data_IF_083884869406
#
_entry.id   IF_083884869406
#
_cell.length_a   1.000
_cell.length_b   1.000
_cell.length_c   1.000
_cell.angle_alpha   90.00
_cell.angle_beta   90.00
_cell.angle_gamma   90.00
#
_symmetry.space_group_name_H-M   'P 1'
#
loop_
_entity.id
_entity.type
_entity.pdbx_description
1 polymer ?
#
# COMPACT_ATOMS: atom_id res chain seq x y z
N UNK A 1 4.13 -49.65 29.36
CA UNK A 1 3.17 -48.93 30.70
C UNK A 1 3.64 -47.95 31.13
N UNK A 2 5.15 -47.59 31.07
CA UNK A 2 5.75 -46.29 31.61
C UNK A 2 5.05 -45.25 30.39
N UNK A 3 5.84 -45.81 29.58
CA UNK A 3 5.35 -44.74 27.85
C UNK A 3 4.36 -44.44 27.67
N UNK A 4 3.55 -45.11 28.05
CA UNK A 4 1.76 -44.66 27.59
C UNK A 4 1.37 -43.59 28.91
N UNK A 5 1.91 -44.05 30.11
CA UNK A 5 1.47 -42.84 30.94
C UNK A 5 2.39 -41.55 30.46
N UNK A 6 3.44 -41.47 30.33
CA UNK A 6 4.07 -40.14 30.11
C UNK A 6 3.01 -39.98 28.66
N UNK A 7 3.07 -39.93 27.70
CA UNK A 7 2.26 -39.67 26.32
C UNK A 7 0.92 -39.64 27.03
N UNK A 8 0.29 -40.21 27.68
CA UNK A 8 -1.35 -39.52 28.31
C UNK A 8 -1.12 -38.29 29.30
N UNK A 9 -0.07 -38.06 30.05
CA UNK A 9 0.48 -36.57 30.78
C UNK A 9 0.54 -35.49 29.78
N UNK A 10 1.68 -35.57 29.03
CA UNK A 10 1.85 -34.77 27.86
C UNK A 10 0.57 -34.41 27.01
N UNK A 11 0.13 -35.83 26.38
CA UNK A 11 -1.72 -35.45 25.97
C UNK A 11 -2.67 -34.32 27.18
N UNK A 12 -2.85 -34.38 27.71
CA UNK A 12 -3.55 -33.68 28.60
C UNK A 12 -3.11 -32.34 29.00
N UNK A 13 -1.53 -32.29 29.11
CA UNK A 13 -0.80 -30.72 28.95
C UNK A 13 -1.29 -30.23 27.63
N UNK A 14 -0.98 -30.72 26.50
CA UNK A 14 -1.34 -29.96 25.31
C UNK A 14 -2.57 -29.59 25.21
N UNK A 15 -3.84 -30.76 25.75
CA UNK A 15 -4.78 -30.16 25.70
C UNK A 15 -5.53 -28.74 26.43
N UNK A 16 -5.31 -28.71 27.66
CA UNK A 16 -5.15 -27.64 28.17
C UNK A 16 -4.89 -26.23 27.54
N UNK A 17 -3.45 -26.21 27.19
CA UNK A 17 -2.97 -25.38 26.48
C UNK A 17 -3.58 -25.02 24.98
N UNK A 18 -3.91 -25.94 23.95
CA UNK A 18 -4.63 -25.41 22.83
C UNK A 18 -5.54 -25.79 22.60
N UNK A 19 -6.33 -26.29 23.25
CA UNK A 19 -7.91 -26.15 22.93
C UNK A 19 -8.76 -25.96 24.24
N UNK A 20 -7.91 -25.30 25.53
CA UNK A 20 -8.97 -24.99 26.30
C UNK A 20 -8.12 -23.27 26.94
N UNK A 21 -7.07 -23.36 25.57
CA UNK A 21 -6.64 -21.87 26.01
C UNK A 21 -5.65 -21.56 27.09
N UNK A 22 -5.37 -22.06 28.35
CA UNK A 22 -4.95 -22.14 29.52
C UNK A 22 -3.26 -21.44 29.07
N UNK A 23 -3.23 -20.63 29.96
CA UNK A 23 -1.32 -20.00 30.00
C UNK A 23 -0.77 -21.32 30.60
N UNK A 24 0.37 -21.15 30.30
CA UNK A 24 1.15 -22.24 30.94
C UNK A 24 1.50 -22.27 32.49
N UNK A 25 1.24 -20.87 33.15
CA UNK A 25 1.16 -20.31 34.61
C UNK A 25 0.08 -21.16 34.93
N UNK A 26 -1.34 -20.81 34.36
CA UNK A 26 -2.61 -21.66 35.11
C UNK A 26 -2.34 -23.67 34.64
N UNK A 27 -1.95 -23.48 33.75
CA UNK A 27 -1.35 -25.43 33.83
C UNK A 27 -0.47 -25.99 34.85
N UNK A 28 0.45 -25.01 34.94
CA UNK A 28 1.29 -25.34 36.12
C UNK A 28 0.44 -25.23 37.71
N UNK A 29 0.16 -24.45 37.89
CA UNK A 29 -1.05 -24.35 38.95
C UNK A 29 -2.28 -25.75 39.10
N UNK A 30 -2.42 -25.64 37.79
CA UNK A 30 -4.05 -26.60 38.45
C UNK A 30 -3.09 -28.21 37.56
N UNK A 31 -2.06 -28.51 37.58
CA UNK A 31 -1.22 -29.44 37.70
C UNK A 31 -0.55 -30.28 38.80
N UNK A 32 0.08 -29.03 39.57
CA UNK A 32 1.57 -29.12 40.69
C UNK A 32 2.62 -29.05 40.03
N UNK A 33 3.06 -28.92 38.83
CA UNK A 33 4.07 -28.89 38.21
C UNK A 33 4.31 -26.97 37.84
N UNK A 34 5.40 -26.99 38.06
CA UNK A 34 6.60 -25.71 37.38
C UNK A 34 6.03 -24.99 36.04
N UNK A 35 5.93 -24.19 35.50
CA UNK A 35 6.44 -23.68 34.52
C UNK A 35 7.16 -23.74 33.32
N UNK A 36 8.22 -24.55 34.05
CA UNK A 36 9.51 -24.50 32.83
C UNK A 36 9.30 -25.92 32.88
N UNK A 37 8.35 -26.86 33.74
CA UNK A 37 8.16 -28.19 32.92
C UNK A 37 7.03 -27.92 32.62
N UNK A 38 6.29 -27.17 32.34
CA UNK A 38 4.87 -27.23 31.26
C UNK A 38 5.43 -26.63 30.02
N UNK A 39 6.33 -25.69 29.82
CA UNK A 39 7.02 -25.43 28.73
C UNK A 39 7.68 -26.30 27.83
N UNK A 40 8.45 -27.24 28.90
CA UNK A 40 9.24 -28.39 28.32
C UNK A 40 8.83 -29.77 28.00
N UNK A 41 7.25 -29.79 28.68
CA UNK A 41 6.60 -31.24 28.09
C UNK A 41 5.60 -30.14 26.99
N UNK A 42 5.40 -29.03 26.47
CA UNK A 42 5.11 -28.73 25.83
C UNK A 42 5.64 -29.31 23.89
N UNK A 43 7.08 -28.76 24.42
CA UNK A 43 7.93 -29.00 23.35
C UNK A 43 8.23 -30.37 23.39
N UNK A 44 8.15 -31.37 24.20
CA UNK A 44 8.69 -33.23 23.77
C UNK A 44 7.48 -33.54 23.49
N UNK A 45 6.15 -32.90 23.47
CA UNK A 45 4.71 -33.36 22.75
C UNK A 45 5.16 -32.79 21.22
N UNK A 46 5.77 -31.62 21.01
CA UNK A 46 5.81 -31.68 19.55
C UNK A 46 6.69 -32.47 18.91
N UNK A 47 8.06 -32.65 19.45
CA UNK A 47 9.16 -33.36 19.89
C UNK A 47 8.84 -35.10 19.17
N UNK A 48 7.64 -35.54 19.95
CA UNK A 48 7.02 -36.68 19.93
C UNK A 48 5.86 -37.05 19.15
N UNK A 49 5.22 -35.94 18.08
CA UNK A 49 4.38 -35.86 17.11
C UNK A 49 3.50 -36.33 17.78
N UNK A 50 2.82 -35.94 19.48
CA UNK A 50 1.59 -35.86 19.78
C UNK A 50 0.96 -34.65 19.24
N UNK A 51 1.33 -33.10 19.26
CA UNK A 51 1.18 -32.23 18.54
C UNK A 51 1.56 -32.07 17.55
N UNK A 52 0.90 -31.28 16.52
CA UNK A 52 1.08 -31.36 14.98
C UNK A 52 0.75 -29.76 14.75
N UNK A 53 1.24 -29.14 14.20
CA UNK A 53 0.66 -27.27 14.40
C UNK A 53 1.31 -27.64 12.52
N UNK A 54 0.32 -27.02 11.64
CA UNK A 54 -0.12 -27.20 10.38
C UNK A 54 -0.44 -25.42 10.11
N UNK A 55 0.77 -25.12 9.18
CA UNK A 55 0.07 -23.78 9.22
C UNK A 55 -0.25 -23.67 7.56
N UNK A 56 -1.52 -23.31 7.05
CA UNK A 56 -2.11 -22.77 5.80
C UNK A 56 -0.98 -21.94 5.11
N UNK A 57 -0.50 -22.46 4.28
CA UNK A 57 0.05 -21.53 3.37
C UNK A 57 -0.29 -20.96 1.74
N UNK A 58 -1.93 -22.02 1.38
CA UNK A 58 -2.47 -21.40 0.19
C UNK A 58 -2.86 -19.85 0.34
N UNK A 59 -2.54 -20.08 -0.92
CA UNK A 59 -2.99 -18.32 -1.37
C UNK A 59 -1.83 -16.82 -1.16
N UNK A 60 -0.80 -17.91 -0.29
CA UNK A 60 0.35 -16.46 -0.14
C UNK A 60 1.70 -17.32 -0.79
N UNK A 61 2.49 -15.85 -1.13
CA UNK A 61 3.42 -16.31 -1.92
C UNK A 61 4.59 -15.80 -1.46
N UNK A 62 4.95 -16.33 0.19
CA UNK A 62 6.25 -15.47 1.11
C UNK A 62 7.31 -15.63 0.36
N UNK A 63 7.78 -17.10 -0.88
CA UNK A 63 8.94 -17.47 -0.96
C UNK A 63 8.75 -16.46 -2.10
N UNK A 64 8.17 -15.95 -3.45
CA UNK A 64 7.77 -14.93 -4.45
C UNK A 64 8.54 -13.72 -3.57
N UNK A 65 7.75 -13.78 -2.55
CA UNK A 65 7.70 -11.65 -1.90
C UNK A 65 9.27 -11.57 -1.58
N UNK A 66 9.67 -12.61 -0.47
CA UNK A 66 10.98 -12.64 -0.06
C UNK A 66 12.06 -12.18 -1.73
N UNK A 67 11.96 -13.14 -2.20
CA UNK A 67 12.73 -12.66 -3.97
C UNK A 67 12.46 -11.47 -4.13
N UNK A 68 11.58 -11.25 -4.59
CA UNK A 68 11.20 -9.72 -4.48
C UNK A 68 11.80 -8.46 -3.78
N UNK A 69 11.64 -8.30 -2.30
CA UNK A 69 12.35 -7.58 -1.52
C UNK A 69 13.58 -7.41 -1.52
N UNK A 70 14.34 -8.66 -1.97
CA UNK A 70 15.54 -9.10 -1.90
C UNK A 70 16.32 -8.47 -3.14
N UNK A 71 15.77 -8.61 -4.45
CA UNK A 71 16.18 -8.27 -5.49
C UNK A 71 16.11 -6.94 -5.59
N UNK A 72 15.03 -6.35 -5.25
CA UNK A 72 14.64 -5.07 -5.82
C UNK A 72 14.72 -3.69 -4.35
N UNK A 73 15.71 -4.79 -2.97
CA UNK A 73 15.45 -4.41 -1.61
C UNK A 73 14.26 -3.14 -1.44
N UNK A 74 13.03 -4.09 -1.32
CA UNK A 74 12.13 -3.38 -0.88
C UNK A 74 11.76 -4.10 0.63
N UNK A 75 10.83 -3.33 1.56
CA UNK A 75 11.00 -3.42 2.72
C UNK A 75 10.24 -4.19 2.85
N UNK A 76 9.20 -4.45 2.13
CA UNK A 76 7.83 -5.71 2.21
C UNK A 76 6.76 -5.47 0.86
N UNK A 77 6.88 -7.13 0.72
CA UNK A 77 5.81 -7.37 -0.98
C UNK A 77 4.84 -7.91 -0.35
N UNK A 78 3.64 -7.40 -0.82
CA UNK A 78 1.97 -9.09 -0.57
C UNK A 78 1.81 -8.61 -2.00
N UNK A 79 1.69 -10.19 -2.49
CA UNK A 79 1.37 -10.37 -3.46
C UNK A 79 -0.28 -10.84 -3.15
N UNK A 80 -1.12 -10.64 -3.85
CA UNK A 80 -2.59 -11.19 -3.68
C UNK A 80 -3.10 -12.55 -5.02
N UNK A 81 -3.81 -13.28 -4.28
CA UNK A 81 -4.05 -14.28 -5.09
C UNK A 81 -5.15 -14.24 -6.19
N UNK A 82 -4.88 -14.01 -7.56
CA UNK A 82 -5.82 -13.84 -8.39
C UNK A 82 -6.67 -15.46 -7.97
N UNK A 83 -6.31 -16.52 -8.15
CA UNK A 83 -7.10 -17.80 -8.27
C UNK A 83 -8.59 -17.87 -7.96
N UNK A 84 -8.67 -17.60 -6.75
CA UNK A 84 -9.95 -17.77 -5.66
C UNK A 84 -11.29 -16.95 -6.13
N UNK A 85 -10.85 -15.96 -7.26
CA UNK A 85 -12.15 -15.13 -7.13
C UNK A 85 -11.75 -14.12 -8.50
N UNK A 86 -12.96 -13.47 -9.19
CA UNK A 86 -13.17 -12.74 -10.47
C UNK A 86 -12.88 -11.27 -10.21
N UNK A 87 -12.69 -10.68 -9.05
CA UNK A 87 -12.80 -9.60 -8.64
C UNK A 87 -10.94 -9.29 -7.85
N UNK A 88 -10.47 -9.34 -8.70
CA UNK A 88 -8.34 -9.30 -8.04
C UNK A 88 -8.57 -7.78 -7.79
N UNK A 89 -9.18 -6.70 -8.54
CA UNK A 89 -9.19 -5.22 -8.42
C UNK A 89 -9.28 -5.00 -6.55
N UNK A 90 -10.49 -5.50 -6.49
CA UNK A 90 -10.94 -5.43 -5.01
C UNK A 90 -10.45 -6.34 -3.69
N UNK A 91 -9.82 -7.28 -3.98
CA UNK A 91 -8.91 -8.00 -3.34
C UNK A 91 -7.84 -7.39 -2.87
N UNK A 92 -6.93 -6.65 -4.03
CA UNK A 92 -5.42 -5.95 -4.04
C UNK A 92 -6.15 -4.45 -3.43
N UNK A 93 -7.40 -4.14 -3.57
CA UNK A 93 -8.07 -2.80 -2.98
C UNK A 93 -7.92 -2.97 -1.22
N UNK A 94 -8.59 -4.06 -1.16
CA UNK A 94 -8.92 -4.79 0.32
C UNK A 94 -7.64 -4.79 1.17
N UNK A 95 -6.57 -5.83 0.81
CA UNK A 95 -5.50 -5.98 1.27
C UNK A 95 -5.10 -4.73 1.49
N UNK A 96 -4.49 -3.72 0.61
CA UNK A 96 -4.31 -2.29 1.09
C UNK A 96 -4.73 -1.54 1.78
N UNK A 97 -6.01 -1.47 2.06
CA UNK A 97 -6.66 -0.97 3.12
C UNK A 97 -6.84 -1.42 4.48
N UNK A 98 -6.30 -3.24 4.22
CA UNK A 98 -5.90 -4.08 5.60
C UNK A 98 -4.40 -3.49 6.11
N UNK A 99 -3.69 -3.34 5.17
CA UNK A 99 -2.14 -3.12 5.22
C UNK A 99 -2.04 -2.04 6.46
N UNK A 100 -2.68 -0.82 5.26
CA UNK A 100 -3.08 1.08 5.86
C UNK A 100 -3.07 0.92 7.70
N UNK A 101 -4.18 -0.20 7.82
CA UNK A 101 -4.84 0.03 9.10
C UNK A 101 -4.12 -0.60 10.13
N UNK A 102 -3.40 -1.62 9.75
CA UNK A 102 -2.15 -2.39 10.66
C UNK A 102 -0.73 -1.93 10.82
N UNK A 103 -0.40 -0.62 9.81
CA UNK A 103 0.89 -0.34 9.61
C UNK A 103 1.01 1.34 9.85
N UNK A 104 -0.49 1.92 10.15
CA UNK A 104 0.12 3.40 9.67
C UNK A 104 0.33 3.73 11.40
N UNK A 105 1.20 4.81 11.36
CA UNK A 105 0.75 5.32 12.92
C UNK A 105 0.39 6.68 13.11
N UNK A 106 -0.25 6.71 14.71
CA UNK A 106 -0.83 8.31 14.93
C UNK A 106 -0.24 9.28 14.49
N UNK A 107 -1.14 10.33 14.14
CA UNK A 107 -0.69 11.64 13.93
C UNK A 107 0.39 11.60 12.72
N UNK A 108 0.07 10.69 11.91
CA UNK A 108 1.21 11.04 10.47
C UNK A 108 0.13 11.53 9.51
N UNK A 109 0.98 12.25 8.45
CA UNK A 109 0.29 12.49 6.95
C UNK A 109 0.74 11.41 6.09
N UNK A 110 -0.08 11.39 5.53
CA UNK A 110 -0.20 10.25 4.36
C UNK A 110 -0.63 11.34 3.02
N UNK A 111 0.49 11.13 1.84
CA UNK A 111 0.30 11.84 0.73
C UNK A 111 -0.49 10.46 -0.53
N UNK A 112 -1.20 11.31 -0.71
CA UNK A 112 -2.21 10.43 -1.81
C UNK A 112 -2.08 10.95 -3.16
N UNK A 113 -1.90 9.46 -4.21
CA UNK A 113 -1.40 9.76 -5.36
C UNK A 113 -3.17 9.62 -5.93
N UNK A 114 -3.38 9.77 -7.33
CA UNK A 114 -4.54 9.39 -7.84
C UNK A 114 -4.90 8.27 -8.50
N UNK A 115 -5.96 7.98 -9.41
CA UNK A 115 -6.38 6.40 -10.08
C UNK A 115 -7.55 5.86 -9.62
N UNK A 116 -7.85 4.68 -10.02
CA UNK A 116 -8.74 4.19 -10.68
C UNK A 116 -8.47 3.07 -9.04
N UNK A 117 -7.07 2.18 -8.72
CA UNK A 117 -7.40 1.43 -7.88
C UNK A 117 -6.81 2.33 -6.55
N UNK A 118 -6.35 3.62 -6.18
CA UNK A 118 -6.40 4.19 -5.36
C UNK A 118 -7.70 4.84 -4.81
N UNK A 119 -8.95 4.81 -5.83
CA UNK A 119 -10.05 4.94 -5.20
C UNK A 119 -10.63 4.20 -4.88
N UNK A 120 -10.54 2.92 -5.10
CA UNK A 120 -11.00 1.73 -4.38
C UNK A 120 -10.46 0.99 -2.93
N UNK A 121 -9.19 1.45 -3.12
CA UNK A 121 -8.89 1.59 -1.43
C UNK A 121 -9.42 2.21 -0.76
N UNK A 122 -10.24 3.16 -0.53
CA UNK A 122 -11.03 4.31 -0.47
C UNK A 122 -12.53 3.29 0.30
N UNK A 123 -12.74 2.30 -0.43
CA UNK A 123 -14.03 1.49 -0.45
C UNK A 123 -13.85 0.51 1.00
N UNK A 124 -12.67 0.26 1.39
CA UNK A 124 -12.59 -1.11 2.20
C UNK A 124 -11.78 -0.73 3.16
N UNK A 125 -11.24 0.64 3.48
CA UNK A 125 -10.62 0.99 4.84
C UNK A 125 -11.86 1.18 5.96
N UNK A 126 -11.37 0.93 6.85
CA UNK A 126 -12.53 0.79 8.19
C UNK A 126 -11.96 2.40 9.11
N UNK A 127 -13.14 2.54 10.22
CA UNK A 127 -12.39 3.68 10.81
C UNK A 127 -11.21 3.60 11.90
N UNK A 128 -10.72 4.71 11.94
CA UNK A 128 -9.31 4.99 12.11
C UNK A 128 -9.60 6.78 13.18
N UNK A 129 -11.03 6.87 13.44
CA UNK A 129 -10.60 7.96 14.44
C UNK A 129 -9.59 8.61 15.37
N UNK A 130 -9.35 7.48 15.93
CA UNK A 130 -8.43 7.48 17.05
C UNK A 130 -6.81 7.59 16.38
N UNK A 131 -6.59 7.63 15.26
CA UNK A 131 -5.02 7.79 14.95
C UNK A 131 -4.98 8.96 14.41
N UNK A 132 -5.92 9.58 14.42
CA UNK A 132 -5.90 11.31 13.75
C UNK A 132 -4.84 11.29 12.84
N UNK A 133 -4.96 10.80 11.28
CA UNK A 133 -4.34 10.71 10.00
C UNK A 133 -4.38 12.10 9.43
N UNK A 134 -3.68 12.50 8.51
CA UNK A 134 -4.01 13.58 7.51
C UNK A 134 -3.85 13.20 6.28
N UNK A 135 -4.70 13.00 4.98
CA UNK A 135 -4.25 12.84 3.68
C UNK A 135 -4.70 14.27 3.26
N UNK A 136 -3.35 13.72 2.32
CA UNK A 136 -2.58 15.00 1.98
C UNK A 136 -2.66 15.05 -0.14
N UNK A 137 -3.20 15.34 -1.22
CA UNK A 137 -2.95 15.01 -2.42
C UNK A 137 -1.73 15.21 -2.93
N UNK A 138 -0.70 14.40 -3.71
CA UNK A 138 -0.10 14.50 -4.50
C UNK A 138 0.21 15.65 -5.68
N UNK A 139 -1.19 15.52 -6.20
CA UNK A 139 -0.78 16.75 -7.62
C UNK A 139 -2.25 16.96 -7.55
N UNK A 140 -2.80 18.02 -8.52
CA UNK A 140 -3.71 18.64 -8.59
C UNK A 140 -4.34 17.60 -9.24
N UNK A 141 -5.92 18.10 -9.64
CA UNK A 141 -6.81 17.34 -10.28
C UNK A 141 -6.36 17.35 -11.96
N UNK A 142 -7.05 16.27 -12.72
CA UNK A 142 -6.73 15.57 -13.67
C UNK A 142 -8.10 15.74 -14.72
N UNK A 143 -8.47 17.12 -15.12
CA UNK A 143 -9.40 17.85 -16.00
C UNK A 143 -10.88 17.06 -16.85
N UNK A 144 -10.46 15.99 -17.60
CA UNK A 144 -11.96 14.98 -17.72
C UNK A 144 -12.13 13.25 -16.80
N UNK A 145 -11.01 13.70 -16.17
CA UNK A 145 -10.95 11.97 -14.99
C UNK A 145 -12.34 12.23 -14.60
N UNK A 146 -12.37 11.09 -14.21
CA UNK A 146 -14.06 10.66 -13.41
C UNK A 146 -13.49 11.61 -11.68
N UNK A 147 -14.53 12.31 -10.97
CA UNK A 147 -13.75 12.95 -9.53
C UNK A 147 -13.95 12.01 -8.67
N UNK A 148 -14.31 10.98 -8.63
CA UNK A 148 -13.34 9.54 -7.54
C UNK A 148 -12.07 9.42 -7.58
N UNK A 149 -11.29 9.48 -8.85
CA UNK A 149 -10.05 9.14 -9.11
C UNK A 149 -9.11 10.54 -9.05
N UNK A 150 -9.79 11.74 -8.65
CA UNK A 150 -8.87 12.82 -8.63
C UNK A 150 -8.34 12.40 -6.87
N UNK A 151 -6.54 12.93 -6.61
CA UNK A 151 -5.96 12.82 -5.84
C UNK A 151 -6.87 13.52 -4.31
N UNK A 152 -7.45 14.68 -4.23
CA UNK A 152 -7.67 15.58 -3.50
C UNK A 152 -9.17 14.47 -2.79
N UNK A 153 -10.06 14.26 -4.16
CA UNK A 153 -11.82 13.61 -3.71
C UNK A 153 -11.06 11.86 -3.10
N UNK A 154 -10.06 11.25 -3.69
CA UNK A 154 -9.67 9.96 -2.51
C UNK A 154 -9.39 10.34 -1.37
N UNK A 155 -8.18 11.42 -1.00
CA UNK A 155 -7.91 11.65 -0.13
C UNK A 155 -8.94 12.21 1.13
N UNK A 156 -10.33 12.87 0.37
CA UNK A 156 -11.67 13.29 1.43
C UNK A 156 -12.17 11.72 1.96
N UNK A 157 -12.40 11.42 0.60
CA UNK A 157 -12.98 9.96 0.83
C UNK A 157 -12.63 9.15 1.95
N UNK A 158 -11.20 8.82 1.88
CA UNK A 158 -9.85 8.21 3.04
C UNK A 158 -10.87 9.08 4.49
N UNK A 159 -10.52 10.25 4.32
CA UNK A 159 -10.91 11.14 5.77
C UNK A 159 -12.15 11.15 6.11
N UNK A 160 -13.13 10.60 5.34
CA UNK A 160 -14.06 10.86 6.03
C UNK A 160 -14.56 9.08 6.57
N UNK A 161 -13.59 8.49 5.58
CA UNK A 161 -14.48 6.53 6.15
C UNK A 161 -13.17 6.39 7.34
N UNK A 162 -12.00 6.92 7.48
CA UNK A 162 -11.56 6.94 8.82
C UNK A 162 -11.90 7.53 10.32
N UNK A 163 -12.72 8.86 9.78
CA UNK A 163 -13.42 10.04 10.69
C UNK A 163 -11.66 10.63 11.07
N UNK A 164 -11.21 11.12 10.18
CA UNK A 164 -9.64 11.47 10.15
C UNK A 164 -9.49 12.63 9.11
N UNK A 165 -8.52 13.41 8.72
CA UNK A 165 -8.56 14.68 8.21
C UNK A 165 -8.25 14.18 6.47
N UNK A 166 -8.58 15.79 5.74
CA UNK A 166 -7.56 15.86 4.65
C UNK A 166 -7.22 17.22 3.97
N UNK A 167 -6.34 17.39 3.23
CA UNK A 167 -6.17 18.24 2.66
C UNK A 167 -7.31 18.47 0.98
N UNK A 168 -7.18 19.72 0.75
CA UNK A 168 -7.92 19.91 -0.86
C UNK A 168 -6.27 20.86 -1.29
N UNK A 169 -5.47 20.28 -2.81
CA UNK A 169 -5.08 20.61 -3.44
C UNK A 169 -6.08 21.25 -4.41
N UNK A 170 -6.74 22.58 -4.58
CA UNK A 170 -7.33 23.41 -5.82
C UNK A 170 -6.85 23.67 -6.29
N UNK A 171 -6.03 23.13 -7.34
CA UNK A 171 -5.06 23.60 -9.23
C UNK A 171 -5.51 21.91 -9.94
N UNK A 172 -4.81 22.63 -11.16
CA UNK A 172 -4.83 21.41 -12.32
C UNK A 172 -3.66 20.66 -11.93
N UNK A 173 -3.96 19.44 -12.20
CA UNK A 173 -2.82 18.58 -12.35
C UNK A 173 -1.37 18.90 -13.35
N UNK A 174 -1.88 19.47 -14.76
CA UNK A 174 -1.28 20.09 -15.56
C UNK A 174 -1.22 21.35 -16.36
N UNK A 175 -0.49 22.34 -16.00
CA UNK A 175 -0.91 23.35 -16.97
C UNK A 175 0.22 23.65 -17.95
N UNK A 176 0.17 24.51 -18.64
CA UNK A 176 0.23 25.01 -20.11
C UNK A 176 1.54 25.35 -20.16
N UNK A 177 2.36 25.77 -19.30
CA UNK A 177 3.89 26.40 -18.95
C UNK A 177 4.20 26.10 -17.77
N UNK A 178 5.12 26.23 -17.64
CA UNK A 178 6.48 26.49 -16.30
C UNK A 178 6.21 27.62 -15.54
N UNK A 179 6.13 29.05 -16.64
CA UNK A 179 5.62 29.95 -16.16
C UNK A 179 4.58 30.15 -15.04
N UNK A 180 3.28 29.23 -15.80
CA UNK A 180 2.06 29.42 -15.39
C UNK A 180 2.14 28.21 -13.97
N UNK A 181 2.90 27.24 -13.98
CA UNK A 181 2.86 26.48 -12.33
C UNK A 181 3.42 27.55 -11.64
N UNK A 182 4.32 28.19 -11.74
CA UNK A 182 5.34 29.12 -10.76
C UNK A 182 4.17 30.12 -10.62
N UNK A 183 3.19 30.48 -11.14
CA UNK A 183 2.47 31.69 -10.42
C UNK A 183 1.23 30.28 -9.51
N UNK A 184 0.96 29.73 -9.99
CA UNK A 184 0.12 28.54 -9.09
C UNK A 184 0.94 28.11 -7.67
N UNK A 185 1.95 27.89 -7.79
CA UNK A 185 3.09 27.70 -6.73
C UNK A 185 3.05 28.89 -5.65
N UNK A 186 3.08 29.97 -5.85
CA UNK A 186 3.19 30.96 -5.50
C UNK A 186 1.77 31.27 -4.66
N UNK A 187 0.53 30.96 -4.98
CA UNK A 187 -0.25 31.02 -4.35
C UNK A 187 0.06 30.47 -2.77
N UNK A 188 -0.89 31.11 -1.48
CA UNK A 188 -0.60 30.57 -0.47
C UNK A 188 -0.90 29.40 -0.31
N UNK A 189 -2.47 29.14 0.01
CA UNK A 189 -2.88 27.72 0.00
C UNK A 189 -2.52 26.75 -1.25
N UNK A 190 -2.08 26.69 -2.29
CA UNK A 190 -1.88 25.57 -2.83
C UNK A 190 -0.41 25.18 -2.36
N UNK A 191 1.05 26.68 -2.09
CA UNK A 191 1.96 26.24 -1.43
C UNK A 191 1.76 25.31 -0.52
N UNK A 192 1.30 25.79 0.80
CA UNK A 192 0.44 25.40 2.53
C UNK A 192 0.43 23.44 2.15
N UNK A 193 -0.61 23.56 1.12
CA UNK A 193 -1.21 22.09 0.64
C UNK A 193 0.26 21.44 0.41
N UNK A 194 0.83 21.68 -0.64
CA UNK A 194 2.39 20.99 -1.48
C UNK A 194 3.28 21.09 0.12
N UNK A 195 3.28 22.16 1.22
CA UNK A 195 4.31 21.64 1.78
C UNK A 195 3.99 20.86 2.69
N UNK A 196 2.92 20.76 3.08
CA UNK A 196 2.59 19.55 4.21
C UNK A 196 2.59 18.03 3.52
N UNK A 197 2.36 17.99 1.86
CA UNK A 197 2.35 17.04 1.34
C UNK A 197 3.36 16.49 1.12
N UNK A 198 4.96 17.16 0.86
CA UNK A 198 6.13 17.14 0.81
C UNK A 198 6.62 16.44 2.27
N UNK A 199 6.04 16.67 3.48
CA UNK A 199 6.53 16.09 4.83
C UNK A 199 5.74 15.07 5.10
N UNK A 200 4.51 14.56 4.57
CA UNK A 200 4.74 13.46 4.69
C UNK A 200 5.21 12.16 5.10
N UNK A 201 4.51 11.39 6.21
CA UNK A 201 5.48 9.96 6.58
C UNK A 201 5.23 9.34 5.66
N UNK A 202 3.89 9.15 4.77
CA UNK A 202 4.30 8.02 4.04
C UNK A 202 3.14 8.53 2.59
N UNK A 203 3.67 7.43 1.50
CA UNK A 203 2.90 8.00 0.14
C UNK A 203 2.37 6.82 0.06
N UNK A 204 1.02 6.83 -0.57
CA UNK A 204 0.68 6.06 -1.25
C UNK A 204 -0.24 6.33 -2.31
N UNK A 205 -0.02 5.16 -3.41
CA UNK A 205 0.30 5.79 -4.81
C UNK A 205 0.10 4.40 -5.75
N UNK A 206 -0.56 4.17 -7.31
CA UNK A 206 -0.48 3.52 -7.92
C UNK A 206 0.62 3.69 -8.70
N UNK A 207 1.16 2.85 -9.75
CA UNK A 207 1.69 2.73 -10.85
C UNK A 207 0.92 3.17 -12.19
N UNK A 208 1.09 3.54 -13.32
CA UNK A 208 0.30 3.95 -14.55
C UNK A 208 1.26 3.04 -14.97
N UNK A 209 0.48 2.80 -16.73
CA UNK A 209 1.24 2.08 -18.15
C UNK A 209 0.48 3.40 -18.92
N UNK A 210 1.35 4.39 -19.26
CA UNK A 210 0.87 5.43 -20.16
C UNK A 210 0.24 5.40 -21.13
N UNK A 211 1.29 4.46 -21.72
CA UNK A 211 0.54 4.07 -23.08
C UNK A 211 -0.10 3.20 -23.88
N UNK A 212 -0.64 2.46 -22.91
CA UNK A 212 -1.56 1.88 -22.49
C UNK A 212 -3.07 2.67 -23.07
N UNK A 213 -3.97 1.67 -24.21
CA UNK A 213 -5.52 1.78 -24.57
C UNK A 213 -6.23 2.38 -23.40
N UNK A 214 -6.89 2.92 -22.96
CA UNK A 214 -7.72 3.19 -21.88
C UNK A 214 -6.89 3.56 -20.79
N UNK A 215 -6.22 3.39 -20.20
CA UNK A 215 -5.69 3.71 -19.44
C UNK A 215 -6.34 4.99 -18.95
N UNK A 216 -6.38 5.23 -17.19
CA UNK A 216 -6.39 6.12 -16.63
C UNK A 216 -6.20 7.65 -17.19
N UNK A 217 -4.32 7.67 -17.32
CA UNK A 217 -4.03 9.19 -17.85
C UNK A 217 -4.60 9.44 -19.66
N UNK A 218 -4.81 8.55 -20.12
CA UNK A 218 -5.08 8.79 -21.51
C UNK A 218 -6.64 9.16 -21.83
N UNK A 219 -7.75 8.46 -20.56
CA UNK A 219 -8.89 9.15 -20.37
C UNK A 219 -9.55 10.23 -19.49
N UNK A 220 -8.10 10.47 -18.97
CA UNK A 220 -8.57 11.72 -18.36
C UNK A 220 -8.00 13.33 -19.17
N UNK A 221 -7.80 13.04 -20.34
CA UNK A 221 -7.39 14.16 -20.97
C UNK A 221 -6.60 14.90 -20.52
N UNK A 222 -5.23 14.76 -19.68
CA UNK A 222 -4.36 15.28 -19.27
C UNK A 222 -3.76 15.89 -20.09
N UNK A 223 -3.37 14.72 -21.16
CA UNK A 223 -2.14 15.46 -22.06
C UNK A 223 -2.84 15.61 -23.84
N UNK A 224 -2.25 16.57 -24.30
CA UNK A 224 -2.56 16.84 -25.70
C UNK A 224 -1.58 15.27 -26.35
N UNK A 225 -2.52 15.15 -27.29
CA UNK A 225 -1.75 14.55 -28.77
C UNK A 225 -0.35 14.28 -28.79
N UNK A 226 -0.14 15.44 -28.61
CA UNK A 226 1.06 15.62 -28.99
C UNK A 226 2.05 15.38 -27.39
N UNK A 227 1.60 15.55 -26.25
CA UNK A 227 1.66 14.99 -24.71
C UNK A 227 2.17 13.72 -25.08
N UNK A 228 1.30 12.83 -25.86
CA UNK A 228 1.09 10.87 -25.79
C UNK A 228 2.09 10.56 -26.38
N UNK A 229 2.45 11.79 -27.76
CA UNK A 229 3.39 11.59 -28.92
C UNK A 229 4.36 11.51 -28.70
N UNK A 230 4.86 13.12 -27.58
CA UNK A 230 5.96 12.78 -26.79
C UNK A 230 6.34 11.83 -25.87
N UNK A 231 5.27 11.11 -24.76
CA UNK A 231 5.82 9.47 -24.06
C UNK A 231 5.82 8.67 -24.94
N UNK A 232 5.43 8.56 -26.21
CA UNK A 232 5.81 7.39 -26.99
C UNK A 232 7.31 7.31 -27.51
N UNK A 233 7.32 8.40 -27.79
CA UNK A 233 8.79 8.89 -29.16
C UNK A 233 10.11 8.32 -27.45
N UNK A 234 10.08 9.37 -26.41
CA UNK A 234 10.78 9.37 -25.35
C UNK A 234 10.89 7.89 -24.56
N UNK A 235 9.84 6.55 -24.95
CA UNK A 235 9.36 5.51 -24.45
C UNK A 235 9.42 5.20 -23.02
N UNK A 236 8.25 5.81 -22.82
CA UNK A 236 8.04 6.38 -21.51
C UNK A 236 7.15 4.57 -21.36
N UNK A 237 7.18 4.22 -20.07
CA UNK A 237 6.43 2.87 -19.81
C UNK A 237 5.87 2.68 -18.40
N UNK A 238 6.45 3.63 -17.70
CA UNK A 238 5.80 4.20 -16.33
C UNK A 238 5.24 5.12 -15.62
N UNK A 239 4.20 5.78 -14.83
CA UNK A 239 3.63 7.02 -14.94
C UNK A 239 3.68 6.92 -13.63
N UNK A 240 4.74 7.72 -12.76
CA UNK A 240 4.22 7.77 -11.04
C UNK A 240 3.52 8.89 -11.12
N UNK A 241 2.06 8.99 -11.08
CA UNK A 241 0.81 9.64 -10.53
C UNK A 241 1.00 10.71 -11.19
N UNK A 242 2.03 10.92 -12.35
CA UNK A 242 1.86 12.26 -13.51
C UNK A 242 2.87 12.87 -12.85
N UNK A 243 3.84 12.81 -12.11
CA UNK A 243 5.08 14.10 -11.43
C UNK A 243 6.27 13.41 -12.18
N UNK A 244 6.30 12.20 -12.44
CA UNK A 244 7.34 11.73 -13.40
C UNK A 244 7.16 10.08 -14.12
N UNK A 245 7.72 10.57 -15.03
CA UNK A 245 7.38 9.36 -16.09
C UNK A 245 9.16 8.62 -16.25
N UNK A 246 9.03 6.92 -16.37
CA UNK A 246 10.04 6.25 -16.49
C UNK A 246 9.86 5.76 -17.73
N UNK A 247 10.92 5.78 -18.40
CA UNK A 247 11.58 4.69 -19.34
C UNK A 247 11.83 3.47 -19.24
N UNK A 248 11.87 2.35 -20.02
CA UNK A 248 12.56 1.17 -19.39
C UNK A 248 13.86 0.34 -18.76
N UNK A 249 14.38 1.70 -18.87
CA UNK A 249 15.68 1.34 -18.13
C UNK A 249 15.80 2.34 -16.67
N UNK A 250 14.67 2.75 -16.50
CA UNK A 250 14.07 3.21 -15.23
C UNK A 250 14.71 4.80 -14.87
N UNK A 251 14.84 5.56 -16.23
CA UNK A 251 15.33 7.08 -15.69
C UNK A 251 14.29 7.62 -16.63
N UNK A 252 14.44 8.64 -15.43
CA UNK A 252 13.31 9.92 -15.52
C UNK A 252 13.43 10.26 -17.53
N UNK A 253 12.18 10.50 -17.81
CA UNK A 253 11.82 11.11 -19.27
C UNK A 253 10.76 11.95 -19.46
N UNK A 254 10.26 12.26 -20.23
CA UNK A 254 9.27 13.29 -20.63
C UNK A 254 9.07 14.59 -19.45
N UNK A 255 10.14 15.32 -19.10
CA UNK A 255 10.74 16.65 -18.50
C UNK A 255 9.93 17.26 -18.73
N UNK A 256 9.83 17.66 -19.85
CA UNK A 256 8.61 19.14 -20.47
C UNK A 256 7.34 18.77 -19.86
N UNK A 257 6.62 17.51 -19.75
CA UNK A 257 5.52 17.29 -19.48
C UNK A 257 5.55 17.78 -17.48
N UNK A 258 6.48 16.66 -17.25
CA UNK A 258 6.10 16.54 -15.67
C UNK A 258 6.86 18.32 -14.86
N UNK A 259 7.38 18.59 -15.77
CA UNK A 259 8.02 20.09 -15.19
C UNK A 259 6.58 21.43 -15.57
N UNK A 260 5.36 20.97 -15.83
CA UNK A 260 4.53 21.66 -15.78
C UNK A 260 3.18 21.21 -14.95
N UNK A 261 3.53 19.81 -13.86
CA UNK A 261 2.76 19.15 -13.32
C UNK A 261 2.68 19.98 -12.27
N UNK A 262 1.49 20.39 -11.55
CA UNK A 262 1.01 21.12 -10.31
C UNK A 262 0.82 20.04 -8.86
N UNK A 263 2.14 19.73 -8.27
CA UNK A 263 2.14 18.85 -7.12
C UNK A 263 3.32 18.71 -6.19
N UNK A 264 3.81 17.46 -5.80
CA UNK A 264 5.03 17.63 -5.19
C UNK A 264 6.07 16.90 -6.14
N UNK A 265 7.05 17.37 -6.32
CA UNK A 265 8.17 16.66 -6.98
C UNK A 265 8.26 15.14 -6.91
N UNK A 266 9.29 14.71 -8.05
CA UNK A 266 9.30 13.17 -8.05
C UNK A 266 10.54 13.05 -6.88
N UNK A 267 11.13 13.99 -6.53
CA UNK A 267 12.80 13.78 -5.54
C UNK A 267 12.17 14.59 -4.19
N UNK A 268 10.92 15.29 -4.37
CA UNK A 268 9.99 15.27 -3.01
C UNK A 268 9.47 13.75 -2.37
N UNK A 269 8.67 13.21 -3.65
CA UNK A 269 8.23 11.76 -2.93
C UNK A 269 9.25 10.74 -2.93
N UNK A 270 10.68 10.58 -3.38
CA UNK A 270 11.66 10.14 -2.91
C UNK A 270 12.13 10.31 -1.32
N UNK A 271 12.06 11.38 -1.22
CA UNK A 271 11.87 11.86 0.75
C UNK A 271 11.08 11.40 1.35
N UNK A 272 10.07 10.80 1.30
CA UNK A 272 9.37 10.55 2.11
C UNK A 272 9.34 9.11 2.48
N UNK A 273 9.46 9.15 3.76
CA UNK A 273 10.18 8.23 4.24
C UNK A 273 9.55 6.53 3.93
N UNK A 274 8.36 6.42 4.09
CA UNK A 274 7.39 4.86 3.85
C UNK A 274 6.90 5.26 2.29
N UNK A 275 7.14 4.44 1.41
CA UNK A 275 6.02 4.07 0.16
C UNK A 275 5.41 3.48 -0.22
N UNK A 276 4.67 3.33 -0.13
CA UNK A 276 3.24 2.29 -0.26
C UNK A 276 2.84 2.06 -1.90
N UNK A 277 3.11 1.47 -2.72
CA UNK A 277 2.70 1.17 -4.13
C UNK A 277 1.85 -0.07 -4.10
N UNK A 278 0.99 0.44 -4.64
CA UNK A 278 -0.44 -0.63 -4.75
C UNK A 278 -0.16 -0.76 -6.82
N UNK A 279 -0.24 -1.93 -7.35
CA UNK A 279 0.21 -2.14 -8.63
C UNK A 279 -1.36 -3.60 -8.47
N UNK A 280 -2.21 -3.30 -9.95
CA UNK A 280 -3.14 -4.21 -10.08
C UNK A 280 -2.90 -3.97 -11.93
N UNK A 281 -2.73 -5.70 -12.55
CA UNK A 281 -3.55 -5.86 -14.05
C UNK A 281 -2.07 -5.85 -14.62
N UNK A 282 -2.26 -6.42 -15.84
CA UNK A 282 -1.27 -7.47 -16.63
C UNK A 282 -0.38 -6.24 -17.10
N UNK A 283 -0.94 -5.17 -17.82
CA UNK A 283 -0.47 -4.26 -18.44
C UNK A 283 -0.03 -2.87 -17.79
N UNK A 284 0.32 -3.25 -16.39
CA UNK A 284 1.46 -2.26 -16.03
C UNK A 284 2.77 -3.42 -15.30
N UNK A 285 3.02 -4.61 -15.98
CA UNK A 285 3.81 -5.62 -16.04
C UNK A 285 4.82 -4.63 -16.07
N UNK A 286 5.65 -3.62 -17.21
CA UNK A 286 6.51 -3.23 -17.55
C UNK A 286 6.84 -1.74 -16.55
N UNK A 287 5.88 -1.07 -15.92
CA UNK A 287 5.74 -0.32 -15.17
C UNK A 287 6.35 -0.53 -13.91
N UNK A 288 6.26 -1.81 -13.87
CA UNK A 288 6.79 -2.20 -12.07
C UNK A 288 8.32 -2.67 -11.98
N UNK A 289 8.66 -3.38 -13.44
CA UNK A 289 10.25 -3.25 -14.02
C UNK A 289 11.13 -2.26 -13.13
#
# INVERSE_FOLDING_TARGET
MKMDMQRRILTTICQMYYEQNLTQQQIANKTGLTRMKISRSLQKAKDMGIVRIIIDYSGLYLELESEINSKYQLKETIIVDSSMNNDMKNQVASTAAYYLESNLTKNSTIAIGWGSTMSRVSNFIQDMSNMKLLFSPIIGGHGKSELDMHATTISSNLAKKTGCNSLSLLAPALVKSKKEKELLMDDTHIKEVINQTKRADYALFSLGSPLVKDSSLSKSGYLSDDGLKQLKDEGAVCDIVSIAFLNKDGNICCKNITDRSVGISESDLKNIPLKICIVEGEEKHDAVK
#
